data_IF_493862926688
#
_entry.id   IF_493862926688
#
_cell.length_a   1.000
_cell.length_b   1.000
_cell.length_c   1.000
_cell.angle_alpha   90.00
_cell.angle_beta   90.00
_cell.angle_gamma   90.00
#
_symmetry.space_group_name_H-M   'P 1'
#
loop_
_entity.id
_entity.type
_entity.pdbx_description
1 polymer ?
#
# COMPACT_ATOMS: atom_id res chain seq x y z
N UNK A 1 -20.80 -26.02 -6.57
CA UNK A 1 -21.80 -24.87 -7.69
C UNK A 1 -20.48 -23.89 -7.36
N UNK A 2 -20.33 -23.13 -8.47
CA UNK A 2 -19.12 -22.25 -8.37
C UNK A 2 -20.14 -20.97 -7.88
N UNK A 3 -19.55 -20.32 -6.95
CA UNK A 3 -20.16 -19.32 -6.84
C UNK A 3 -19.28 -18.13 -7.30
N UNK A 4 -19.86 -17.83 -8.72
CA UNK A 4 -19.15 -16.48 -9.59
C UNK A 4 -19.87 -15.56 -9.13
N UNK A 5 -19.20 -14.89 -8.44
CA UNK A 5 -20.12 -13.26 -8.45
C UNK A 5 -20.41 -13.13 -9.32
N UNK A 6 -21.75 -12.13 -9.37
CA UNK A 6 -22.39 -11.27 -10.99
C UNK A 6 -21.10 -10.43 -11.47
N UNK A 7 -21.41 -10.00 -12.85
CA UNK A 7 -20.17 -9.27 -13.42
C UNK A 7 -19.93 -8.19 -13.28
N UNK A 8 -20.79 -7.53 -12.84
CA UNK A 8 -21.16 -5.90 -12.44
C UNK A 8 -20.52 -5.75 -10.79
N UNK A 9 -20.24 -6.88 -10.27
CA UNK A 9 -20.28 -6.66 -8.71
C UNK A 9 -18.50 -6.75 -8.40
N UNK A 10 -17.98 -5.75 -7.55
CA UNK A 10 -16.75 -5.54 -7.37
C UNK A 10 -16.01 -7.03 -6.44
N UNK A 11 -15.19 -7.60 -7.12
CA UNK A 11 -14.27 -8.50 -6.66
C UNK A 11 -13.91 -8.23 -4.89
N UNK A 12 -14.01 -9.46 -4.44
CA UNK A 12 -14.36 -9.16 -2.33
C UNK A 12 -13.15 -8.60 -2.11
N UNK A 13 -11.88 -8.82 -2.55
CA UNK A 13 -10.37 -7.53 -1.92
C UNK A 13 -11.05 -6.31 -2.25
N UNK A 14 -11.94 -5.14 -3.40
CA UNK A 14 -12.35 -4.14 -3.69
C UNK A 14 -13.56 -3.59 -3.34
N UNK A 15 -14.46 -4.23 -2.37
CA UNK A 15 -15.49 -4.00 -2.08
C UNK A 15 -15.66 -3.02 -1.41
N UNK A 16 -15.09 -2.52 -0.43
CA UNK A 16 -15.18 -1.42 0.15
C UNK A 16 -14.12 -0.77 -0.15
N UNK A 17 -14.39 0.97 -0.01
CA UNK A 17 -13.75 2.32 0.23
C UNK A 17 -13.17 2.43 1.30
N UNK A 18 -11.99 2.30 1.81
CA UNK A 18 -11.47 3.38 3.09
C UNK A 18 -11.75 4.37 3.10
N UNK A 19 -12.16 4.99 4.43
CA UNK A 19 -12.14 6.50 4.82
C UNK A 19 -11.73 6.70 6.25
N UNK A 20 -11.18 7.54 6.45
CA UNK A 20 -10.92 8.20 7.78
C UNK A 20 -11.25 9.78 8.18
N UNK A 21 -11.75 9.37 9.68
CA UNK A 21 -12.03 10.32 10.76
C UNK A 21 -11.01 10.82 11.19
N UNK A 22 -10.07 12.34 11.23
CA UNK A 22 -8.94 12.72 12.41
C UNK A 22 -9.31 13.69 13.05
N UNK A 23 -9.31 13.32 14.41
CA UNK A 23 -9.37 14.71 15.41
C UNK A 23 -7.82 15.39 15.32
N UNK A 24 -7.87 16.56 14.70
CA UNK A 24 -6.23 17.56 15.16
C UNK A 24 -5.72 17.79 16.03
N UNK A 25 -6.76 17.60 17.43
CA UNK A 25 -6.69 18.01 18.47
C UNK A 25 -6.17 17.17 19.42
N UNK A 26 -6.56 16.02 19.94
CA UNK A 26 -6.71 14.48 20.11
C UNK A 26 -5.29 13.79 19.26
N UNK A 27 -5.01 14.00 17.90
CA UNK A 27 -4.27 13.28 16.91
C UNK A 27 -4.79 11.98 17.11
N UNK A 28 -6.31 11.58 17.28
CA UNK A 28 -6.70 10.09 16.85
C UNK A 28 -7.67 10.33 15.35
N UNK A 29 -6.97 9.22 14.99
CA UNK A 29 -7.70 8.72 13.87
C UNK A 29 -8.10 7.35 14.05
N UNK A 30 -9.41 7.04 13.37
CA UNK A 30 -10.55 6.13 13.06
C UNK A 30 -10.42 6.07 11.37
N UNK A 31 -10.21 4.75 11.09
CA UNK A 31 -9.94 4.54 9.90
C UNK A 31 -10.95 3.05 9.64
N UNK A 32 -12.05 3.54 8.68
CA UNK A 32 -13.04 2.76 8.79
C UNK A 32 -12.86 2.28 7.02
N UNK A 33 -13.29 0.97 7.31
CA UNK A 33 -13.03 -0.48 6.47
C UNK A 33 -11.46 -0.27 6.15
N UNK A 34 -11.30 -0.51 7.71
CA UNK A 34 -10.03 -1.51 7.37
C UNK A 34 -9.77 -2.73 7.10
N UNK A 35 -8.97 -2.90 6.02
CA UNK A 35 -8.89 -4.28 5.66
C UNK A 35 -8.42 -5.78 6.05
N UNK A 36 -8.52 -6.69 6.63
CA UNK A 36 -7.54 -7.55 7.05
C UNK A 36 -8.02 -9.03 6.24
N UNK A 37 -7.09 -9.59 6.21
CA UNK A 37 -6.77 -11.02 5.67
C UNK A 37 -6.33 -12.48 6.42
N UNK A 38 -7.60 -12.87 6.77
CA UNK A 38 -8.20 -14.05 7.56
C UNK A 38 -7.06 -15.73 6.86
N UNK A 39 -5.94 -16.32 7.14
CA UNK A 39 -5.33 -17.22 7.01
C UNK A 39 -5.85 -18.44 7.47
N UNK A 40 -7.05 -18.59 7.24
CA UNK A 40 -7.98 -19.70 7.53
C UNK A 40 -8.07 -20.82 6.54
N UNK A 41 -9.15 -22.12 6.76
CA UNK A 41 -9.52 -23.09 5.56
C UNK A 41 -9.92 -22.20 4.24
N UNK A 42 -10.49 -20.77 4.26
CA UNK A 42 -11.35 -20.35 4.01
C UNK A 42 -10.71 -19.39 3.11
N UNK A 43 -9.58 -18.99 3.65
CA UNK A 43 -8.97 -17.64 3.17
C UNK A 43 -9.85 -16.37 2.80
N UNK A 44 -10.39 -15.73 3.78
CA UNK A 44 -11.06 -14.32 3.42
C UNK A 44 -10.51 -13.33 3.67
N UNK A 45 -11.23 -12.43 3.16
CA UNK A 45 -11.03 -10.75 3.71
C UNK A 45 -12.38 -10.19 4.68
N UNK A 46 -11.49 -9.58 5.51
CA UNK A 46 -12.47 -8.87 6.62
C UNK A 46 -12.44 -7.19 6.37
N UNK A 47 -13.33 -6.51 6.86
CA UNK A 47 -13.49 -5.18 7.12
C UNK A 47 -14.38 -4.63 8.56
N UNK A 48 -13.10 -3.82 9.46
CA UNK A 48 -13.70 -3.17 10.67
C UNK A 48 -13.19 -1.55 10.94
N UNK A 49 -13.37 -1.34 11.56
CA UNK A 49 -13.06 -0.12 11.92
C UNK A 49 -11.29 0.22 12.88
N UNK A 50 -10.35 0.66 12.96
CA UNK A 50 -9.47 0.80 13.79
C UNK A 50 -8.77 1.83 13.91
N UNK A 51 -8.98 2.04 15.11
CA UNK A 51 -7.80 3.29 16.10
C UNK A 51 -7.02 3.82 16.22
N UNK A 52 -6.00 4.82 16.08
CA UNK A 52 -5.14 5.05 15.64
C UNK A 52 -4.43 6.08 16.46
N UNK A 53 -3.37 6.65 17.08
CA UNK A 53 -3.03 8.09 17.46
C UNK A 53 -1.82 8.43 16.52
N UNK A 54 -1.58 9.37 15.57
CA UNK A 54 -0.76 9.78 15.20
C UNK A 54 0.18 10.37 15.86
N UNK A 55 0.46 10.72 16.91
CA UNK A 55 1.50 11.06 17.84
C UNK A 55 2.45 9.64 17.77
N UNK A 56 1.91 8.53 17.97
CA UNK A 56 2.31 7.00 18.30
C UNK A 56 3.07 6.77 16.99
N UNK A 57 2.65 7.66 15.82
CA UNK A 57 3.05 7.15 14.30
C UNK A 57 5.12 7.39 14.25
N UNK A 58 5.98 6.30 13.76
CA UNK A 58 7.36 6.80 14.26
C UNK A 58 7.96 6.20 12.47
N UNK A 59 7.41 5.40 11.95
CA UNK A 59 8.24 4.94 10.88
C UNK A 59 7.35 4.83 9.73
N UNK A 60 7.80 4.68 8.34
CA UNK A 60 7.50 4.29 7.41
C UNK A 60 8.59 3.59 6.51
N UNK A 61 7.59 2.71 5.85
CA UNK A 61 8.41 1.44 4.89
C UNK A 61 7.91 1.84 3.47
N UNK A 62 8.67 1.85 2.46
CA UNK A 62 8.35 1.77 1.07
C UNK A 62 8.41 0.14 0.60
N UNK A 63 7.30 -0.10 0.78
CA UNK A 63 7.45 -1.97 0.30
C UNK A 63 7.20 -2.49 -1.36
N UNK A 64 8.28 -3.01 -1.77
CA UNK A 64 8.38 -3.52 -3.41
C UNK A 64 7.61 -4.81 -3.37
N UNK A 65 6.57 -5.01 -4.22
CA UNK A 65 6.13 -6.87 -4.70
C UNK A 65 6.64 -6.95 -6.22
N UNK A 66 7.12 -7.49 -6.69
CA UNK A 66 7.89 -8.18 -7.90
C UNK A 66 6.85 -9.27 -8.55
N UNK A 67 6.06 -9.42 -9.47
CA UNK A 67 5.20 -10.60 -9.96
C UNK A 67 6.08 -11.30 -11.39
N UNK A 68 6.66 -10.01 -12.12
CA UNK A 68 6.97 -10.26 -13.47
C UNK A 68 8.12 -9.38 -13.31
N UNK A 69 9.11 -10.12 -13.39
CA UNK A 69 10.56 -9.32 -13.68
C UNK A 69 10.94 -8.08 -13.00
N UNK A 70 11.99 -7.45 -13.55
CA UNK A 70 12.18 -6.29 -11.96
C UNK A 70 12.50 -5.50 -12.81
N UNK A 71 11.40 -4.87 -13.62
CA UNK A 71 11.02 -3.61 -14.07
C UNK A 71 9.31 -2.97 -13.62
N UNK A 72 8.53 -4.35 -13.32
CA UNK A 72 7.34 -4.16 -13.19
C UNK A 72 7.01 -4.42 -11.35
N UNK A 73 7.27 -3.42 -10.69
CA UNK A 73 6.74 -3.59 -9.24
C UNK A 73 5.49 -3.19 -8.56
N UNK A 74 4.26 -3.95 -7.54
CA UNK A 74 3.95 -2.94 -7.21
C UNK A 74 4.27 -2.18 -5.52
N UNK A 75 4.35 -0.83 -5.63
CA UNK A 75 4.51 -0.13 -4.62
C UNK A 75 4.20 0.38 -3.77
N UNK A 76 3.82 0.44 -2.04
CA UNK A 76 3.14 0.74 -1.25
C UNK A 76 3.83 0.94 -0.69
N UNK A 77 2.95 2.21 0.34
CA UNK A 77 3.67 2.42 1.85
C UNK A 77 2.81 1.48 3.38
N UNK A 78 3.61 1.59 4.25
CA UNK A 78 3.55 1.03 5.26
C UNK A 78 3.88 2.22 6.83
N UNK A 79 3.44 2.22 7.65
CA UNK A 79 3.51 3.28 8.32
C UNK A 79 3.48 1.97 10.03
N UNK A 80 4.44 2.64 10.49
CA UNK A 80 4.51 1.92 11.62
C UNK A 80 4.37 2.78 13.08
N UNK A 81 3.98 1.94 14.31
CA UNK A 81 3.82 2.56 15.61
C UNK A 81 4.37 2.58 16.22
N UNK A 82 4.27 3.19 17.43
CA UNK A 82 5.09 2.98 18.26
C UNK A 82 4.83 1.37 19.14
N UNK A 83 3.71 0.89 19.27
CA UNK A 83 3.08 -0.33 19.78
C UNK A 83 3.09 -1.43 19.21
N UNK A 84 4.34 -1.14 17.94
CA UNK A 84 4.09 -2.87 16.53
C UNK A 84 3.09 -2.87 15.71
N UNK A 85 2.01 -2.06 15.68
CA UNK A 85 1.36 -1.94 14.61
C UNK A 85 1.97 -1.00 13.41
N UNK A 86 1.24 -1.83 12.69
CA UNK A 86 1.27 -1.29 11.00
C UNK A 86 0.30 -0.89 10.42
N UNK A 87 0.05 0.28 9.54
CA UNK A 87 -0.62 0.87 8.67
C UNK A 87 -0.29 0.52 6.97
N UNK A 88 -0.58 -0.53 6.53
CA UNK A 88 -0.49 0.01 5.24
C UNK A 88 -1.44 0.63 3.93
N UNK A 89 -0.66 1.59 3.03
CA UNK A 89 -1.79 2.04 2.04
C UNK A 89 -1.31 1.44 0.67
N UNK A 90 -2.12 0.74 0.31
CA UNK A 90 -1.85 0.38 -1.29
C UNK A 90 -2.82 0.87 -2.15
N UNK A 91 -1.72 1.54 -3.47
CA UNK A 91 -3.00 1.95 -4.25
C UNK A 91 -2.90 1.09 -5.84
N UNK A 92 -4.48 0.44 -6.06
CA UNK A 92 -4.98 -1.04 -6.62
C UNK A 92 -5.68 -0.32 -7.60
N UNK A 93 -5.73 -1.01 -8.46
CA UNK A 93 -6.98 -0.99 -9.73
C UNK A 93 -7.79 -1.94 -8.48
N UNK A 94 -9.38 -0.90 -8.49
CA UNK A 94 -9.87 -1.54 -8.08
C UNK A 94 -11.25 -2.21 -9.59
N UNK A 95 -11.10 -4.21 -9.44
CA UNK A 95 -11.60 -4.46 -10.42
C UNK A 95 -13.00 -5.26 -10.19
N UNK A 96 -13.87 -5.42 -11.05
CA UNK A 96 -15.10 -6.53 -11.10
C UNK A 96 -14.45 -7.85 -10.99
N UNK A 97 -15.61 -8.54 -10.78
CA UNK A 97 -15.37 -9.95 -10.39
C UNK A 97 -15.02 -10.76 -12.29
N UNK A 98 -15.26 -10.28 -13.08
CA UNK A 98 -15.17 -10.25 -14.62
C UNK A 98 -13.33 -10.11 -14.93
N UNK A 99 -13.17 -8.93 -14.01
CA UNK A 99 -11.53 -8.39 -15.10
C UNK A 99 -10.53 -8.88 -14.33
N UNK A 100 -9.91 -9.22 -14.79
CA UNK A 100 -8.25 -9.92 -14.90
C UNK A 100 -7.57 -8.50 -15.04
N UNK A 101 -5.84 -8.74 -13.71
CA UNK A 101 -5.45 -7.50 -13.80
C UNK A 101 -4.17 -7.82 -15.25
N UNK A 102 -3.93 -6.72 -15.46
CA UNK A 102 -2.82 -6.57 -16.95
C UNK A 102 -2.10 -5.30 -17.21
N UNK A 103 -0.73 -5.45 -16.77
CA UNK A 103 -0.14 -4.42 -16.79
C UNK A 103 -0.34 -3.32 -18.59
N UNK A 104 -0.57 -4.38 -19.66
CA UNK A 104 -0.57 -3.52 -20.87
C UNK A 104 -1.91 -3.16 -20.76
N UNK A 105 -2.70 -3.63 -20.65
CA UNK A 105 -4.38 -3.82 -20.74
C UNK A 105 -4.87 -2.08 -19.54
N UNK A 106 -4.04 -1.82 -18.67
CA UNK A 106 -4.17 -0.37 -17.80
C UNK A 106 -4.05 0.26 -19.24
N UNK A 107 -3.69 0.18 -20.13
CA UNK A 107 -3.74 1.72 -20.96
C UNK A 107 -4.84 1.51 -21.67
N UNK A 108 -5.55 0.59 -21.79
CA UNK A 108 -6.38 0.31 -22.93
C UNK A 108 -7.95 -0.10 -21.94
N UNK A 109 -8.30 0.05 -20.82
CA UNK A 109 -9.02 -0.38 -20.16
C UNK A 109 -9.81 0.06 -18.80
N UNK A 110 -10.64 0.70 -18.74
CA UNK A 110 -10.83 2.04 -17.77
C UNK A 110 -11.10 0.94 -16.28
N UNK A 111 -10.11 0.64 -15.56
CA UNK A 111 -10.66 0.72 -13.90
C UNK A 111 -10.67 1.57 -13.18
N UNK A 112 -11.22 1.22 -12.38
CA UNK A 112 -11.36 2.39 -11.26
C UNK A 112 -10.18 2.45 -10.39
N UNK A 113 -9.26 3.69 -9.46
CA UNK A 113 -8.47 3.21 -8.21
C UNK A 113 -9.03 3.26 -6.98
N UNK A 114 -8.57 2.46 -6.72
CA UNK A 114 -8.91 2.18 -4.96
C UNK A 114 -7.59 2.04 -3.95
N UNK A 115 -7.58 3.09 -3.05
CA UNK A 115 -6.76 2.95 -2.53
C UNK A 115 -7.10 1.48 -0.96
N UNK A 116 -6.48 0.91 -0.63
CA UNK A 116 -6.80 -0.17 0.04
C UNK A 116 -5.97 0.02 1.42
N UNK A 117 -6.74 0.81 2.60
CA UNK A 117 -6.02 0.24 3.46
C UNK A 117 -6.01 -0.62 4.50
N UNK A 118 -4.85 -1.52 5.07
CA UNK A 118 -4.78 -2.61 5.60
C UNK A 118 -4.00 -2.82 6.68
N UNK A 119 -3.78 -3.95 7.52
CA UNK A 119 -2.55 -4.45 8.24
C UNK A 119 -1.66 -4.71 7.57
N UNK A 120 -0.27 -5.43 7.67
CA UNK A 120 0.67 -5.84 6.13
C UNK A 120 0.59 -7.40 6.57
N UNK A 121 -0.07 -7.95 7.38
CA UNK A 121 -0.82 -9.52 7.28
C UNK A 121 -1.49 -9.58 5.93
N UNK A 122 -2.47 -8.93 6.11
CA UNK A 122 -2.90 -8.67 4.04
C UNK A 122 -2.48 -8.44 3.14
N UNK A 123 -1.31 -7.14 3.34
CA UNK A 123 -0.93 -6.78 2.24
C UNK A 123 0.41 -7.43 1.83
N UNK A 124 0.94 -7.84 2.50
CA UNK A 124 2.47 -8.33 1.90
C UNK A 124 2.19 -9.88 2.51
N UNK A 125 2.44 -10.03 3.66
CA UNK A 125 1.68 -11.86 3.83
C UNK A 125 0.88 -12.33 2.89
N UNK A 126 -0.22 -11.67 1.79
CA UNK A 126 -1.00 -12.31 0.68
C UNK A 126 -0.58 -12.66 -0.67
N UNK A 127 0.83 -11.77 -0.70
CA UNK A 127 1.77 -11.20 -1.65
C UNK A 127 2.85 -12.20 -1.63
N UNK A 128 3.48 -12.75 -0.63
CA UNK A 128 4.22 -13.40 -0.36
C UNK A 128 3.67 -15.14 -0.07
N UNK A 129 2.63 -15.21 0.58
CA UNK A 129 2.62 -16.34 0.89
C UNK A 129 1.06 -17.14 -0.25
N UNK A 130 0.38 -16.60 -0.68
CA UNK A 130 -0.85 -16.95 -1.78
C UNK A 130 -0.26 -16.53 -2.89
N UNK A 131 0.62 -15.52 -3.29
CA UNK A 131 0.93 -15.25 -4.76
C UNK A 131 2.01 -15.70 -5.53
N UNK A 132 3.05 -15.89 -4.40
CA UNK A 132 4.10 -16.38 -4.63
C UNK A 132 5.12 -15.13 -5.20
N UNK A 133 4.72 -14.18 -4.88
CA UNK A 133 5.50 -12.48 -5.29
C UNK A 133 6.53 -12.11 -4.29
N UNK A 134 7.97 -11.99 -5.10
CA UNK A 134 8.82 -11.18 -4.32
C UNK A 134 8.72 -9.76 -3.87
N UNK A 135 8.73 -9.91 -2.58
CA UNK A 135 8.48 -8.77 -1.70
C UNK A 135 9.80 -8.26 -1.21
N UNK A 136 10.26 -6.76 -0.79
CA UNK A 136 11.40 -6.69 -0.31
C UNK A 136 10.35 -5.23 0.53
N UNK A 137 11.10 -4.73 1.42
CA UNK A 137 10.95 -3.78 2.50
C UNK A 137 11.80 -2.88 2.37
N UNK A 138 12.01 -1.57 2.58
CA UNK A 138 12.75 -0.69 2.58
C UNK A 138 12.35 0.69 3.67
N UNK A 139 13.54 0.78 4.57
CA UNK A 139 12.66 1.64 5.60
C UNK A 139 13.08 2.73 4.78
N UNK A 140 12.25 4.32 5.35
CA UNK A 140 12.71 5.44 4.93
C UNK A 140 13.07 6.43 6.23
N UNK A 141 14.12 6.94 5.62
CA UNK A 141 14.76 7.75 6.68
C UNK A 141 14.01 9.06 6.68
N UNK A 142 13.31 9.42 7.28
CA UNK A 142 11.74 10.84 6.93
C UNK A 142 11.92 11.14 8.40
N UNK A 143 12.38 12.16 8.78
CA UNK A 143 11.92 12.90 9.94
C UNK A 143 10.20 12.76 10.45
N UNK A 144 10.34 12.21 12.10
CA UNK A 144 8.44 12.57 12.26
C UNK A 144 7.79 13.27 11.63
N UNK A 145 7.89 14.43 12.01
CA UNK A 145 7.28 15.61 11.03
C UNK A 145 6.65 15.48 9.58
N UNK A 146 7.40 14.77 9.07
CA UNK A 146 7.07 14.37 7.37
C UNK A 146 7.09 13.35 7.56
N UNK A 147 7.06 12.22 8.26
CA UNK A 147 5.97 10.83 8.46
C UNK A 147 4.46 11.34 8.64
N UNK A 148 4.45 12.10 9.73
CA UNK A 148 2.57 12.54 9.81
C UNK A 148 2.24 13.34 8.90
N UNK A 149 3.09 14.08 8.15
CA UNK A 149 2.19 15.25 7.22
C UNK A 149 2.08 14.14 5.94
N UNK A 150 2.85 12.77 5.36
CA UNK A 150 2.99 12.05 4.29
C UNK A 150 1.30 11.24 4.63
N UNK A 151 1.31 10.97 5.95
CA UNK A 151 0.00 10.04 6.20
C UNK A 151 -0.99 11.17 6.03
N UNK A 152 -0.96 12.36 6.49
CA UNK A 152 -2.59 13.33 6.82
C UNK A 152 -2.81 13.27 5.04
N UNK A 153 -1.53 13.52 4.23
CA UNK A 153 -2.01 13.41 2.38
C UNK A 153 -2.65 12.34 2.02
N UNK A 154 -1.77 11.32 2.32
CA UNK A 154 -2.20 9.51 2.15
C UNK A 154 -4.12 9.88 2.30
N UNK A 155 -4.12 10.40 3.79
CA UNK A 155 -5.88 10.22 4.60
C UNK A 155 -6.49 10.73 3.66
N UNK A 156 -5.93 12.30 3.28
CA UNK A 156 -6.71 13.49 2.57
C UNK A 156 -7.37 12.56 1.17
N UNK A 157 -6.20 12.06 0.74
CA UNK A 157 -6.19 11.92 -0.27
C UNK A 157 -7.61 10.07 -0.81
N UNK A 158 -7.50 9.36 0.50
CA UNK A 158 -8.25 8.53 0.36
C UNK A 158 -9.89 8.99 0.71
N UNK A 159 -9.86 9.96 1.69
CA UNK A 159 -11.23 10.39 1.55
C UNK A 159 -11.59 11.15 0.59
N UNK A 160 -10.99 11.76 -0.49
CA UNK A 160 -11.44 12.50 -1.81
C UNK A 160 -12.00 11.48 -2.56
N UNK A 161 -11.71 10.36 -2.46
CA UNK A 161 -11.64 8.99 -3.76
C UNK A 161 -13.00 7.80 -2.82
N UNK A 162 -13.50 8.46 -1.78
CA UNK A 162 -15.06 7.77 -1.15
C UNK A 162 -16.02 9.01 -1.87
N UNK A 163 -15.93 9.88 -2.23
CA UNK A 163 -16.76 10.63 -2.69
C UNK A 163 -16.89 10.67 -3.97
N UNK A 164 -15.64 11.22 -4.89
CA UNK A 164 -14.99 11.33 -6.17
C UNK A 164 -14.38 10.12 -6.95
N UNK A 165 -15.15 8.85 -7.44
CA UNK A 165 -14.62 8.28 -8.03
C UNK A 165 -13.41 8.59 -9.17
N UNK A 166 -12.47 8.06 -9.06
CA UNK A 166 -11.02 8.66 -10.13
C UNK A 166 -10.74 7.07 -10.61
N UNK A 167 -10.32 7.26 -11.99
CA UNK A 167 -10.15 6.30 -13.01
C UNK A 167 -8.37 6.16 -13.42
N UNK A 168 -7.99 4.83 -12.24
CA UNK A 168 -6.80 4.43 -12.89
C UNK A 168 -6.40 4.84 -14.12
N UNK A 169 -4.86 5.31 -14.57
CA UNK A 169 -4.29 4.96 -15.54
C UNK A 169 -2.66 5.11 -15.49
N UNK A 170 -2.31 4.19 -16.25
CA UNK A 170 -0.98 3.40 -16.66
C UNK A 170 0.28 4.41 -16.58
N UNK A 171 -0.13 5.44 -16.92
CA UNK A 171 1.11 6.78 -16.72
C UNK A 171 0.57 7.84 -15.40
N UNK A 172 -0.95 8.14 -15.37
CA UNK A 172 -0.85 9.67 -14.43
C UNK A 172 -1.52 8.98 -12.92
N UNK A 173 -2.12 7.94 -13.05
CA UNK A 173 -2.95 7.60 -11.57
C UNK A 173 -2.74 6.11 -11.64
N UNK A 174 -1.88 5.84 -11.44
CA UNK A 174 -1.19 4.61 -10.69
C UNK A 174 -0.44 4.51 -9.66
N UNK A 175 0.03 3.33 -8.72
CA UNK A 175 0.39 3.24 -7.54
C UNK A 175 1.71 4.72 -7.42
N UNK A 176 3.03 4.22 -8.21
CA UNK A 176 4.08 5.12 -8.61
C UNK A 176 3.74 6.67 -8.26
N UNK A 177 2.94 6.79 -9.50
CA UNK A 177 2.77 8.48 -10.19
C UNK A 177 1.29 9.05 -8.48
N UNK A 178 0.67 8.50 -8.27
CA UNK A 178 0.07 9.13 -7.23
C UNK A 178 0.88 9.18 -5.53
N UNK A 179 1.59 7.64 -5.12
CA UNK A 179 2.40 8.32 -4.00
C UNK A 179 3.71 9.32 -4.30
N UNK A 180 4.15 9.43 -5.50
CA UNK A 180 4.76 10.60 -6.54
C UNK A 180 3.80 12.04 -5.70
N UNK A 181 2.42 12.26 -6.89
CA UNK A 181 1.93 13.36 -6.20
C UNK A 181 1.69 14.05 -4.30
N UNK A 182 1.31 12.86 -3.91
CA UNK A 182 1.41 12.79 -2.50
C UNK A 182 2.70 13.19 -1.61
N UNK A 183 4.05 12.25 -2.02
CA UNK A 183 5.27 12.64 -1.43
C UNK A 183 5.28 14.01 -2.36
N UNK A 184 5.18 14.34 -2.98
CA UNK A 184 5.34 16.45 -3.53
C UNK A 184 4.85 17.01 -3.07
N UNK A 185 3.41 16.84 -2.64
CA UNK A 185 2.84 17.39 -1.68
C UNK A 185 3.41 17.47 -0.33
N UNK A 186 4.10 16.82 -0.03
CA UNK A 186 4.13 16.67 1.62
C UNK A 186 5.88 17.32 1.79
N UNK A 187 6.64 17.08 0.33
CA UNK A 187 8.41 16.96 0.24
C UNK A 187 8.03 18.26 -0.81
N UNK A 188 8.29 19.74 -0.84
CA UNK A 188 8.15 20.20 -2.37
C UNK A 188 9.20 20.13 -3.14
N UNK A 189 10.95 19.86 -2.23
CA UNK A 189 11.46 19.38 -3.12
C UNK A 189 12.37 17.99 -3.42
N UNK A 190 11.00 16.89 -3.87
CA UNK A 190 11.29 16.01 -4.50
C UNK A 190 11.02 16.18 -5.37
N UNK A 191 12.13 16.04 -6.50
CA UNK A 191 12.08 15.79 -7.66
C UNK A 191 11.11 14.82 -8.37
N UNK A 192 10.79 14.67 -9.57
CA UNK A 192 10.47 14.08 -10.59
C UNK A 192 11.59 13.64 -11.35
N UNK A 193 11.48 12.08 -11.78
CA UNK A 193 12.21 11.11 -12.08
C UNK A 193 11.61 10.60 -12.54
N UNK A 194 11.55 9.83 -14.08
CA UNK A 194 11.19 9.12 -15.54
C UNK A 194 11.29 7.65 -14.42
N UNK A 195 11.96 7.52 -13.40
CA UNK A 195 11.63 6.23 -12.71
C UNK A 195 10.84 5.72 -11.94
N UNK A 196 10.29 7.00 -11.46
CA UNK A 196 8.62 6.79 -10.79
C UNK A 196 7.73 6.17 -11.97
N UNK A 197 8.03 6.39 -13.37
CA UNK A 197 6.87 5.55 -14.16
C UNK A 197 7.26 4.23 -14.64
N UNK A 198 8.07 3.68 -13.63
CA UNK A 198 8.75 2.03 -13.75
C UNK A 198 9.06 1.95 -12.28
N UNK A 199 8.04 1.17 -11.72
CA UNK A 199 7.84 0.86 -10.50
C UNK A 199 8.65 0.08 -9.89
N UNK A 200 9.59 -0.69 -10.66
CA UNK A 200 10.59 -1.19 -9.90
C UNK A 200 11.42 -0.52 -9.44
N UNK A 201 11.90 0.70 -9.64
CA UNK A 201 12.69 1.40 -9.70
C UNK A 201 12.60 2.71 -8.56
N UNK A 202 11.60 2.53 -8.07
CA UNK A 202 10.74 3.32 -7.00
C UNK A 202 12.12 3.51 -5.41
N UNK A 203 12.62 2.30 -5.36
CA UNK A 203 13.40 1.95 -3.87
C UNK A 203 14.90 2.46 -4.62
N UNK A 204 15.87 2.34 -5.61
CA UNK A 204 16.78 3.20 -5.93
C UNK A 204 16.64 4.64 -6.13
N UNK A 205 15.15 5.06 -6.56
CA UNK A 205 14.96 6.82 -6.66
C UNK A 205 14.74 6.82 -4.81
N UNK A 206 14.34 6.40 -4.22
CA UNK A 206 14.65 6.66 -2.94
C UNK A 206 15.66 7.05 -2.38
N UNK A 207 16.54 6.03 -2.79
CA UNK A 207 18.21 5.85 -2.18
C UNK A 207 18.90 7.07 -2.94
N UNK A 208 18.58 7.23 -3.78
CA UNK A 208 19.62 8.26 -4.99
C UNK A 208 19.04 9.91 -4.10
N UNK A 209 18.28 9.62 -3.42
CA UNK A 209 17.20 10.88 -2.98
C UNK A 209 18.06 10.92 -1.00
N UNK A 210 18.75 9.94 -0.59
CA UNK A 210 18.84 9.87 0.71
C UNK A 210 18.00 9.72 1.56
N UNK A 211 16.75 8.83 1.11
CA UNK A 211 15.47 8.29 1.54
C UNK A 211 15.42 6.96 2.09
N UNK A 212 16.68 6.40 1.58
CA UNK A 212 16.96 4.80 1.99
C UNK A 212 18.31 4.81 2.22
N UNK A 213 18.82 4.22 3.39
CA UNK A 213 20.33 4.25 3.74
C UNK A 213 21.15 3.09 2.89
N UNK A 214 22.32 3.53 2.90
CA UNK A 214 23.44 2.31 1.96
C UNK A 214 23.18 1.31 3.00
N UNK A 215 22.91 0.73 3.41
CA UNK A 215 22.56 -0.52 4.27
C UNK A 215 21.15 -1.56 4.06
N UNK A 216 20.70 -0.86 4.03
CA UNK A 216 18.81 -1.11 3.84
C UNK A 216 19.09 -1.03 2.01
N UNK A 217 19.40 -0.42 1.21
CA UNK A 217 19.13 -0.56 -0.22
C UNK A 217 19.94 -1.95 -0.71
N UNK A 218 21.61 -2.11 -0.03
CA UNK A 218 21.69 -2.80 -1.19
C UNK A 218 21.80 -4.58 0.06
N UNK A 219 21.92 -4.23 1.30
CA UNK A 219 21.43 -5.78 2.33
C UNK A 219 19.80 -6.49 2.11
N UNK A 220 19.35 -5.69 1.23
CA UNK A 220 17.93 -5.76 0.68
C UNK A 220 17.69 -7.32 1.11
N UNK A 221 16.61 -7.97 1.66
CA UNK A 221 16.47 -9.71 1.56
C UNK A 221 14.95 -9.42 1.28
N UNK A 222 14.56 -10.79 0.14
CA UNK A 222 13.38 -11.11 -0.07
C UNK A 222 12.76 -11.60 1.41
N UNK A 223 11.56 -11.33 1.48
CA UNK A 223 11.03 -11.51 2.79
C UNK A 223 10.58 -13.02 2.23
N UNK A 224 11.08 -14.47 3.36
CA UNK A 224 10.42 -15.40 3.10
C UNK A 224 9.24 -15.79 3.48
N UNK A 225 8.66 -17.15 3.10
CA UNK A 225 7.49 -17.24 3.49
C UNK A 225 6.51 -17.31 4.59
N UNK A 226 6.17 -17.18 5.29
CA UNK A 226 5.25 -16.98 6.71
C UNK A 226 4.79 -18.06 6.63
N UNK A 227 4.98 -18.83 7.61
CA UNK A 227 4.08 -20.05 7.23
C UNK A 227 2.80 -19.82 8.63
N UNK A 228 2.91 -18.96 9.16
CA UNK A 228 2.34 -18.17 10.64
C UNK A 228 1.51 -17.01 10.75
N UNK A 229 0.59 -16.46 9.89
CA UNK A 229 0.26 -15.10 9.79
C UNK A 229 -0.77 -14.78 10.84
N UNK A 230 -0.10 -14.57 12.03
CA UNK A 230 -0.61 -14.12 13.08
C UNK A 230 -0.46 -12.48 13.34
N UNK A 231 -0.79 -12.10 14.74
CA UNK A 231 -0.29 -10.48 15.44
C UNK A 231 1.14 -10.07 15.36
N UNK A 232 1.99 -11.19 15.40
CA UNK A 232 3.60 -10.88 15.18
C UNK A 232 4.25 -10.37 13.94
N UNK A 233 3.34 -10.68 12.77
CA UNK A 233 4.06 -11.01 11.25
C UNK A 233 4.71 -10.03 11.07
N UNK A 234 4.45 -8.21 11.10
CA UNK A 234 5.53 -7.09 11.15
C UNK A 234 5.97 -7.57 11.66
N UNK A 235 7.15 -8.13 13.31
CA UNK A 235 7.69 -8.15 13.21
C UNK A 235 8.66 -9.22 13.00
N UNK A 236 7.74 -10.14 12.51
CA UNK A 236 8.37 -11.22 11.40
C UNK A 236 9.61 -11.06 10.11
N UNK A 237 8.75 -9.84 9.22
CA UNK A 237 9.17 -9.50 8.54
C UNK A 237 10.21 -8.79 8.16
N UNK A 238 10.78 -8.16 9.47
CA UNK A 238 11.70 -7.18 9.75
C UNK A 238 13.22 -7.83 10.59
N UNK A 239 13.02 -9.34 10.41
CA UNK A 239 14.10 -10.20 11.43
C UNK A 239 14.98 -10.22 9.91
#
# INVERSE_FOLDING_TARGET
MSNLLPKDEWRTEYRYKSSMDFNRDTSEVAIHNFRSFQFTDKNEYIWGTKHYNLSDLQSVDLVQSHWSGKMIAHVFLSFGFSNGDYVSFSIETRRKSHQQFSVWKGFFYNYDIIYVVADEQDLIGTRVNLRNEQVYIYPLNLDKPLITELFINYMDKINSLKENDEKYHSMWNNCTTSIYKIAKKTYPDFKFNWKLLVSGYASQYCHQLGFIEDNDYFNKQKIPIIPLVNHTFSHQIRR
#
